data_IF_281468888766
#
_entry.id   IF_281468888766
#
_cell.length_a   1.000
_cell.length_b   1.000
_cell.length_c   1.000
_cell.angle_alpha   90.00
_cell.angle_beta   90.00
_cell.angle_gamma   90.00
#
_symmetry.space_group_name_H-M   'P 1'
#
loop_
_entity.id
_entity.type
_entity.pdbx_description
1 polymer ?
#
# COMPACT_ATOMS: atom_id res chain seq x y z
N UNK A 1 -6.02 -2.35 -7.81
CA UNK A 1 -4.94 -1.25 -6.80
C UNK A 1 -4.97 -0.27 -7.46
N UNK A 2 -5.63 0.58 -8.46
CA UNK A 2 -6.53 1.63 -8.53
C UNK A 2 -6.90 1.34 -9.80
N UNK A 3 -8.39 2.07 -9.70
CA UNK A 3 -9.31 1.60 -10.81
C UNK A 3 -8.75 2.62 -12.11
N UNK A 4 -8.79 3.67 -11.83
CA UNK A 4 -8.72 4.39 -12.85
C UNK A 4 -7.71 5.63 -12.60
N UNK A 5 -7.31 6.34 -13.39
CA UNK A 5 -6.33 7.65 -13.11
C UNK A 5 -6.32 8.93 -14.43
N UNK A 6 -6.59 9.90 -13.85
CA UNK A 6 -6.68 11.02 -15.08
C UNK A 6 -6.08 12.44 -14.84
N UNK A 7 -4.90 12.62 -16.10
CA UNK A 7 -4.01 14.20 -15.94
C UNK A 7 -4.44 14.84 -16.75
N UNK A 8 -4.94 15.82 -16.15
CA UNK A 8 -5.10 17.10 -17.39
C UNK A 8 -3.91 18.20 -17.48
N UNK A 9 -3.93 18.60 -18.88
CA UNK A 9 -2.63 19.00 -19.09
C UNK A 9 -2.77 20.22 -19.64
N UNK A 10 -2.67 21.27 -19.07
CA UNK A 10 -2.48 23.10 -19.76
C UNK A 10 -1.54 23.63 -20.46
N UNK A 11 -0.20 23.99 -21.28
CA UNK A 11 0.56 24.75 -21.55
C UNK A 11 1.72 23.80 -21.37
N UNK A 12 1.26 22.29 -22.47
CA UNK A 12 2.39 21.37 -21.87
C UNK A 12 2.97 21.15 -20.07
N UNK A 13 2.08 21.71 -19.30
CA UNK A 13 2.15 20.98 -18.07
C UNK A 13 1.17 20.52 -17.44
N UNK A 14 1.39 19.68 -16.75
CA UNK A 14 0.54 18.66 -15.46
C UNK A 14 -0.23 19.96 -14.74
N UNK A 15 -1.27 20.05 -14.51
CA UNK A 15 -2.12 21.04 -13.84
C UNK A 15 -2.94 20.40 -13.25
N UNK A 16 -3.45 19.45 -13.40
CA UNK A 16 -4.62 18.36 -12.26
C UNK A 16 -4.42 16.92 -12.80
N UNK A 17 -4.06 16.56 -11.82
CA UNK A 17 -3.63 14.51 -11.24
C UNK A 17 -4.97 14.27 -10.55
N UNK A 18 -5.55 13.27 -10.85
CA UNK A 18 -6.62 12.76 -9.98
C UNK A 18 -6.51 11.21 -10.18
N UNK A 19 -6.84 10.34 -8.85
CA UNK A 19 -6.74 9.22 -9.34
C UNK A 19 -8.24 8.73 -8.63
N UNK A 20 -8.54 8.25 -9.32
CA UNK A 20 -10.07 7.36 -9.19
C UNK A 20 -9.89 6.46 -8.06
N UNK A 21 -11.00 5.83 -7.87
CA UNK A 21 -11.69 4.74 -6.71
C UNK A 21 -10.35 3.34 -6.57
N UNK A 22 -10.24 2.83 -5.40
CA UNK A 22 -9.48 1.99 -5.48
C UNK A 22 -10.39 0.81 -5.91
N UNK A 23 -9.66 -0.55 -6.50
CA UNK A 23 -10.46 -1.69 -6.96
C UNK A 23 -10.92 -2.31 -5.81
N UNK A 24 -11.72 -3.49 -5.74
CA UNK A 24 -12.30 -3.98 -4.37
C UNK A 24 -11.03 -4.86 -3.61
N UNK A 25 -10.22 -5.25 -4.65
CA UNK A 25 -8.71 -5.78 -3.89
C UNK A 25 -7.90 -5.08 -3.48
N UNK A 26 -8.07 -3.85 -3.73
CA UNK A 26 -7.42 -2.39 -3.44
C UNK A 26 -8.01 -2.34 -1.72
N UNK A 27 -9.16 -1.93 -1.60
CA UNK A 27 -9.98 -1.83 -0.54
C UNK A 27 -9.34 -2.97 0.67
N UNK A 28 -9.93 -3.90 0.51
CA UNK A 28 -9.50 -5.51 1.09
C UNK A 28 -8.29 -5.40 1.65
N UNK A 29 -7.01 -5.01 0.74
CA UNK A 29 -5.54 -4.77 1.09
C UNK A 29 -5.41 -3.97 2.17
N UNK A 30 -6.20 -2.66 1.72
CA UNK A 30 -5.94 -1.10 2.50
C UNK A 30 -6.78 -1.70 3.88
N UNK A 31 -7.61 -1.46 4.26
CA UNK A 31 -8.27 -2.90 5.50
C UNK A 31 -7.50 -3.15 6.26
N UNK A 32 -6.49 -4.57 5.72
CA UNK A 32 -6.15 -5.06 6.22
C UNK A 32 -4.84 -4.61 7.12
N UNK A 33 -4.12 -3.76 6.40
CA UNK A 33 -2.95 -3.30 6.22
C UNK A 33 -3.08 -1.44 6.94
N UNK A 34 -4.40 -1.25 7.03
CA UNK A 34 -4.23 0.53 7.55
C UNK A 34 -3.87 0.80 8.65
N UNK A 35 -3.82 -0.38 9.95
CA UNK A 35 -3.67 0.01 11.20
C UNK A 35 -2.42 -0.08 11.46
N UNK A 36 -2.60 1.72 12.12
CA UNK A 36 -1.59 2.47 12.36
C UNK A 36 -0.30 1.10 13.14
N UNK A 37 -0.51 0.25 14.20
CA UNK A 37 0.56 -0.28 14.72
C UNK A 37 0.62 -1.67 13.59
N UNK A 38 0.09 -1.78 12.63
CA UNK A 38 0.83 -3.07 11.30
C UNK A 38 1.42 -1.91 10.60
N UNK A 39 1.05 -0.80 10.18
CA UNK A 39 1.87 -0.33 8.99
C UNK A 39 3.25 0.44 9.70
N UNK A 40 3.17 0.69 10.93
CA UNK A 40 4.40 0.67 11.28
C UNK A 40 5.47 -0.37 11.34
N UNK A 41 5.07 -1.03 11.99
CA UNK A 41 5.75 -2.67 12.08
C UNK A 41 6.60 -2.86 10.74
N UNK A 42 5.34 -3.13 9.55
CA UNK A 42 5.85 -2.69 8.03
C UNK A 42 7.02 -2.21 7.50
N UNK A 43 6.98 -0.49 8.04
CA UNK A 43 7.93 0.46 7.26
C UNK A 43 9.27 0.16 8.26
N UNK A 44 8.89 -0.77 9.71
CA UNK A 44 10.22 -0.50 10.64
C UNK A 44 10.98 -2.28 9.92
N UNK A 45 10.15 -3.55 9.32
CA UNK A 45 10.67 -4.49 8.51
C UNK A 45 11.45 -3.79 7.74
N UNK A 46 10.80 -2.95 6.55
CA UNK A 46 11.27 -2.74 5.51
C UNK A 46 13.10 -2.05 6.12
N UNK A 47 12.83 -1.27 6.68
CA UNK A 47 14.11 -0.27 6.90
C UNK A 47 15.21 -0.96 7.34
N UNK A 48 14.91 -2.23 8.60
CA UNK A 48 15.49 -2.63 9.05
C UNK A 48 16.32 -3.96 8.18
N UNK A 49 15.50 -4.72 7.46
CA UNK A 49 16.44 -5.12 6.61
C UNK A 49 16.56 -5.18 4.65
N UNK A 50 16.62 -3.38 4.96
CA UNK A 50 16.80 -2.35 3.76
C UNK A 50 16.86 -3.16 2.77
N UNK A 51 15.40 -3.78 2.68
CA UNK A 51 14.49 -3.90 1.49
C UNK A 51 13.79 -2.61 0.56
N UNK A 52 13.76 -2.68 -0.71
CA UNK A 52 13.32 -1.35 -1.56
C UNK A 52 12.03 -1.47 -0.87
N UNK A 53 11.30 -0.01 -1.45
CA UNK A 53 10.11 0.51 -0.48
C UNK A 53 9.23 0.08 -2.14
N UNK A 54 9.18 -1.21 -2.54
CA UNK A 54 8.22 -1.27 -3.58
C UNK A 54 7.01 -1.82 -3.15
N UNK A 55 5.69 -1.69 -3.78
CA UNK A 55 4.31 -2.58 -3.11
C UNK A 55 4.40 -4.10 -3.28
N UNK A 56 4.82 -4.84 -4.16
CA UNK A 56 5.31 -6.22 -4.13
C UNK A 56 5.82 -6.13 -2.15
N UNK A 57 6.48 -6.07 -2.07
CA UNK A 57 7.39 -5.66 -0.78
C UNK A 57 6.48 -5.53 0.67
N UNK A 58 5.92 -4.66 0.30
CA UNK A 58 4.65 -4.04 1.58
C UNK A 58 3.52 -5.17 1.55
N UNK A 59 2.63 -5.56 0.25
CA UNK A 59 1.59 -6.95 0.49
C UNK A 59 2.49 -7.92 0.88
N UNK A 60 4.18 -8.41 0.63
CA UNK A 60 4.99 -9.84 1.48
C UNK A 60 4.77 -9.43 3.10
N UNK A 61 5.33 -8.47 3.53
CA UNK A 61 5.67 -8.18 4.74
C UNK A 61 4.20 -7.81 5.58
N UNK A 62 3.33 -7.37 4.80
CA UNK A 62 2.19 -6.98 5.76
C UNK A 62 1.11 -8.91 5.79
N UNK A 63 1.64 -9.45 4.60
CA UNK A 63 0.79 -10.44 4.82
C UNK A 63 1.42 -11.74 5.57
N UNK A 64 3.04 -11.80 5.95
CA UNK A 64 3.47 -12.18 7.20
C UNK A 64 3.35 -11.88 8.04
N UNK A 65 3.14 -10.12 8.52
CA UNK A 65 2.60 -10.11 10.16
C UNK A 65 0.95 -10.54 10.29
N UNK A 66 -0.04 -10.40 9.15
CA UNK A 66 -1.34 -11.32 9.97
C UNK A 66 -1.07 -12.41 10.28
N UNK A 67 -0.34 -13.12 9.23
CA UNK A 67 0.05 -14.59 9.37
C UNK A 67 0.21 -14.98 11.02
N UNK A 68 1.56 -14.15 11.24
CA UNK A 68 1.61 -14.59 12.33
C UNK A 68 1.19 -13.71 13.39
N UNK A 69 -0.01 -12.90 13.47
CA UNK A 69 -1.03 -12.63 14.50
C UNK A 69 -1.97 -13.92 14.42
N UNK A 70 -2.66 -14.64 13.15
CA UNK A 70 -3.51 -15.13 13.26
C UNK A 70 -3.03 -16.67 14.30
N UNK A 71 -1.53 -17.02 13.97
CA UNK A 71 -0.46 -18.16 14.82
C UNK A 71 -0.59 -18.40 15.90
N UNK A 72 -0.89 -16.89 16.74
CA UNK A 72 -0.58 -15.98 18.02
C UNK A 72 -2.17 -16.64 18.66
N UNK A 73 -3.31 -16.78 18.01
CA UNK A 73 -4.46 -16.56 19.01
C UNK A 73 -4.38 -18.17 19.02
#
# INVERSE_FOLDING_TARGET
MIDSYNAHYADNTLYLFSVGSLTWEGHDFLDKIREDTTWNKVKKKIKDKALPFTLEVVKTIASELLAASIKAL
#
